data_IF_368137168563
#
_entry.id   IF_368137168563
#
_cell.length_a   1.000
_cell.length_b   1.000
_cell.length_c   1.000
_cell.angle_alpha   90.00
_cell.angle_beta   90.00
_cell.angle_gamma   90.00
#
_symmetry.space_group_name_H-M   'P 1'
#
loop_
_entity.id
_entity.type
_entity.pdbx_description
1 polymer ?
#
# COMPACT_ATOMS: atom_id res chain seq x y z
N UNK A 1 -3.88 -3.70 -29.30
CA UNK A 1 -2.95 -2.91 -28.25
C UNK A 1 -3.56 -3.49 -26.87
N UNK A 2 -2.71 -4.67 -26.37
CA UNK A 2 -2.62 -5.21 -24.87
C UNK A 2 -2.47 -4.24 -23.65
N UNK A 3 -1.60 -3.49 -24.05
CA UNK A 3 -0.98 -2.63 -22.99
C UNK A 3 -2.12 -1.25 -22.46
N UNK A 4 -2.36 -1.24 -24.04
CA UNK A 4 -3.65 0.05 -23.58
C UNK A 4 -5.34 -0.36 -23.15
N UNK A 5 -5.57 -1.69 -23.51
CA UNK A 5 -6.50 -2.55 -22.75
C UNK A 5 -6.12 -2.28 -20.67
N UNK A 6 -4.90 -2.76 -20.87
CA UNK A 6 -4.62 -2.90 -19.01
C UNK A 6 -5.04 -1.19 -19.06
N UNK A 7 -4.27 -0.30 -19.44
CA UNK A 7 -4.28 0.98 -18.63
C UNK A 7 -5.96 0.98 -18.21
N UNK A 8 -6.62 1.65 -19.34
CA UNK A 8 -8.06 1.57 -19.22
C UNK A 8 -8.98 0.74 -18.60
N UNK A 9 -8.52 -0.34 -18.46
CA UNK A 9 -9.14 -1.42 -16.98
C UNK A 9 -8.91 -0.52 -15.51
N UNK A 10 -7.20 -0.44 -15.28
CA UNK A 10 -7.08 0.19 -14.22
C UNK A 10 -7.58 1.64 -13.75
N UNK A 11 -7.63 2.79 -15.25
CA UNK A 11 -8.26 4.02 -14.84
C UNK A 11 -10.24 3.88 -14.72
N UNK A 12 -10.51 2.43 -14.80
CA UNK A 12 -11.77 2.00 -14.79
C UNK A 12 -11.98 1.93 -13.27
N UNK A 13 -11.25 0.65 -12.64
CA UNK A 13 -11.44 0.55 -11.58
C UNK A 13 -10.95 1.81 -10.37
N UNK A 14 -10.09 2.79 -10.72
CA UNK A 14 -9.96 4.08 -9.65
C UNK A 14 -10.98 4.98 -9.89
N UNK A 15 -12.25 4.78 -11.18
CA UNK A 15 -13.75 5.68 -11.05
C UNK A 15 -14.80 5.02 -10.10
N UNK A 16 -14.05 2.98 -9.96
CA UNK A 16 -15.46 2.87 -9.65
C UNK A 16 -14.63 2.39 -8.27
N UNK A 17 -13.81 2.61 -7.75
CA UNK A 17 -13.04 2.06 -6.54
C UNK A 17 -14.09 2.37 -4.99
N UNK A 18 -14.30 2.02 -4.30
CA UNK A 18 -14.80 2.04 -3.20
C UNK A 18 -14.32 2.94 -2.11
N UNK A 19 -13.09 2.96 -1.96
CA UNK A 19 -12.10 3.73 -1.46
C UNK A 19 -12.09 5.40 -2.08
N UNK A 20 -11.85 6.35 -0.35
CA UNK A 20 -11.95 7.82 -0.82
C UNK A 20 -10.77 8.26 -2.27
N UNK A 21 -11.20 10.15 -2.23
CA UNK A 21 -10.09 10.47 -3.68
C UNK A 21 -9.13 10.28 -3.53
N UNK A 22 -8.92 10.23 -2.18
CA UNK A 22 -6.81 10.25 -2.11
C UNK A 22 -6.72 8.62 -3.07
N UNK A 23 -7.35 7.39 -2.36
CA UNK A 23 -6.77 6.00 -3.15
C UNK A 23 -6.95 6.26 -4.71
N UNK A 24 -8.03 6.98 -4.58
CA UNK A 24 -8.58 6.74 -6.33
C UNK A 24 -7.52 8.11 -7.51
N UNK A 25 -6.99 8.93 -6.48
CA UNK A 25 -5.98 9.81 -7.27
C UNK A 25 -4.66 8.46 -7.16
N UNK A 26 -3.96 8.14 -5.98
CA UNK A 26 -3.35 7.31 -5.95
C UNK A 26 -2.97 6.33 -6.82
N UNK A 27 -4.32 5.41 -7.41
CA UNK A 27 -4.40 4.09 -8.19
C UNK A 27 -4.05 5.25 -9.58
N UNK A 28 -4.63 6.38 -10.06
CA UNK A 28 -4.43 6.91 -11.03
C UNK A 28 -2.80 7.46 -11.45
N UNK A 29 -2.08 7.48 -10.35
CA UNK A 29 -1.06 7.99 -10.49
C UNK A 29 0.54 7.22 -10.35
N UNK A 30 0.24 6.12 -9.51
CA UNK A 30 0.65 4.60 -9.25
C UNK A 30 0.79 4.09 -11.17
N UNK A 31 -0.70 4.22 -11.55
CA UNK A 31 -0.92 3.75 -13.05
C UNK A 31 -0.12 4.36 -14.17
N UNK A 32 -0.27 5.67 -13.62
CA UNK A 32 1.09 6.47 -14.57
C UNK A 32 2.14 6.38 -14.95
N UNK A 33 3.05 6.15 -13.41
CA UNK A 33 4.32 6.02 -13.24
C UNK A 33 4.74 4.62 -13.55
N UNK A 34 4.10 3.72 -13.76
CA UNK A 34 4.61 2.39 -14.03
C UNK A 34 4.39 2.35 -15.64
N UNK A 35 3.68 2.64 -16.25
CA UNK A 35 3.56 2.98 -18.25
C UNK A 35 4.97 3.90 -18.41
N UNK A 36 5.16 4.45 -17.39
CA UNK A 36 6.31 6.02 -18.44
C UNK A 36 7.67 5.31 -17.65
N UNK A 37 7.95 4.45 -17.08
CA UNK A 37 8.56 3.99 -16.03
C UNK A 37 8.98 2.89 -17.63
N UNK A 38 7.85 1.90 -17.92
CA UNK A 38 8.26 1.30 -18.88
C UNK A 38 8.45 1.38 -20.36
N UNK A 39 7.95 2.60 -20.68
CA UNK A 39 7.86 3.48 -21.75
C UNK A 39 8.99 2.79 -22.61
N UNK A 40 10.29 2.83 -22.63
CA UNK A 40 11.59 2.32 -23.33
C UNK A 40 11.99 0.97 -23.53
N UNK A 41 10.83 -0.28 -22.85
CA UNK A 41 10.83 -1.19 -23.40
C UNK A 41 10.60 -1.80 -23.99
N UNK A 42 11.22 -2.57 -25.59
CA UNK A 42 11.14 -3.07 -26.71
C UNK A 42 10.59 -4.48 -26.72
N UNK A 43 11.37 -5.00 -25.97
CA UNK A 43 11.49 -6.78 -26.27
C UNK A 43 9.83 -7.06 -25.62
N UNK A 44 9.54 -7.60 -26.55
CA UNK A 44 8.11 -8.23 -26.85
C UNK A 44 7.52 -9.36 -26.11
N UNK A 45 8.36 -9.96 -25.38
CA UNK A 45 8.22 -11.34 -24.26
C UNK A 45 7.88 -10.17 -22.87
N UNK A 46 8.85 -9.50 -22.74
CA UNK A 46 8.78 -8.44 -21.29
C UNK A 46 7.43 -7.39 -21.38
N UNK A 47 7.20 -7.11 -22.28
CA UNK A 47 5.88 -6.28 -22.72
C UNK A 47 4.69 -7.16 -22.21
N UNK A 48 5.12 -8.31 -22.52
CA UNK A 48 3.82 -9.31 -22.23
C UNK A 48 3.48 -10.10 -20.99
N UNK A 49 4.88 -10.26 -20.49
CA UNK A 49 4.80 -10.60 -19.03
C UNK A 49 4.37 -8.69 -17.64
N UNK A 50 5.02 -8.15 -18.41
CA UNK A 50 4.71 -6.93 -17.68
C UNK A 50 3.02 -6.42 -17.81
N UNK A 51 2.38 -6.79 -18.95
CA UNK A 51 1.02 -6.62 -19.01
C UNK A 51 0.35 -7.93 -18.32
N UNK A 52 0.68 -8.59 -18.02
CA UNK A 52 -0.01 -10.22 -17.42
C UNK A 52 0.33 -9.74 -15.45
N UNK A 53 1.38 -9.08 -15.09
CA UNK A 53 2.15 -8.79 -13.95
C UNK A 53 0.86 -7.42 -13.64
N UNK A 54 0.45 -6.82 -14.23
CA UNK A 54 -0.03 -5.55 -14.34
C UNK A 54 -1.38 -6.00 -14.34
N UNK A 55 -2.24 -7.32 -14.38
CA UNK A 55 -3.55 -7.68 -14.48
C UNK A 55 -3.67 -8.39 -13.28
N UNK A 56 -3.03 -8.70 -12.73
CA UNK A 56 -2.77 -10.03 -11.94
C UNK A 56 -3.01 -9.15 -10.37
N UNK A 57 -2.00 -7.88 -11.15
CA UNK A 57 -2.11 -7.08 -9.72
C UNK A 57 -3.28 -6.04 -9.34
N UNK A 58 -4.48 -5.78 -10.14
CA UNK A 58 -5.48 -5.04 -10.36
C UNK A 58 -6.45 -6.28 -9.71
N UNK A 59 -6.48 -7.51 -10.28
CA UNK A 59 -7.28 -8.83 -9.84
C UNK A 59 -7.09 -8.52 -7.83
N UNK A 60 -5.72 -8.69 -7.56
CA UNK A 60 -5.23 -8.44 -6.15
C UNK A 60 -5.71 -7.41 -5.68
N UNK A 61 -5.86 -6.63 -5.84
CA UNK A 61 -5.91 -4.86 -5.34
C UNK A 61 -7.49 -4.87 -4.99
N UNK A 62 -8.14 -5.40 -6.21
CA UNK A 62 -9.93 -5.36 -6.27
C UNK A 62 -10.35 -6.36 -5.68
N UNK A 63 -9.57 -7.79 -5.08
CA UNK A 63 -10.07 -8.74 -4.19
C UNK A 63 -10.10 -8.48 -3.01
N UNK A 64 -9.01 -7.66 -2.39
CA UNK A 64 -8.43 -7.04 -1.44
C UNK A 64 -8.98 -5.85 -0.97
N UNK A 65 -9.80 -5.23 -1.74
CA UNK A 65 -10.00 -3.93 -1.41
C UNK A 65 -8.89 -3.05 -1.27
N UNK A 66 -7.65 -3.36 -1.15
CA UNK A 66 -6.42 -2.73 -1.18
C UNK A 66 -5.70 -1.76 -2.49
N UNK A 67 -5.55 -0.99 -2.41
CA UNK A 67 -4.69 -0.35 -3.68
C UNK A 67 -3.41 -0.04 -3.66
N UNK A 68 -2.68 -0.03 -2.65
CA UNK A 68 -1.11 0.24 -1.97
C UNK A 68 -0.39 -1.43 -2.55
N UNK A 69 0.63 -1.27 -2.77
CA UNK A 69 1.32 -2.73 -3.08
C UNK A 69 1.31 -3.10 -1.34
N UNK A 70 1.50 -4.67 -1.98
CA UNK A 70 1.73 -5.07 -0.47
C UNK A 70 3.40 -4.98 -0.13
N UNK A 71 3.98 -4.48 1.31
CA UNK A 71 5.43 -4.77 1.77
C UNK A 71 5.49 -5.67 1.50
N UNK A 72 6.82 -6.34 0.49
CA UNK A 72 7.38 -6.95 0.48
C UNK A 72 8.04 -7.49 1.97
N UNK A 73 7.34 -8.80 2.63
CA UNK A 73 8.12 -9.25 3.94
C UNK A 73 9.56 -10.02 3.42
N UNK A 74 10.24 -9.56 3.30
CA UNK A 74 11.32 -9.90 3.79
C UNK A 74 11.86 -10.43 4.62
N UNK A 75 12.05 -11.45 4.93
CA UNK A 75 12.39 -12.58 6.23
C UNK A 75 13.78 -11.62 6.70
N UNK A 76 13.65 -11.33 8.11
CA UNK A 76 14.51 -10.58 8.71
C UNK A 76 15.74 -11.44 8.94
N UNK A 77 16.50 -12.80 7.96
CA UNK A 77 17.10 -12.96 7.82
C UNK A 77 17.80 -13.24 7.03
N UNK A 78 17.48 -12.45 5.57
CA UNK A 78 18.38 -12.65 4.27
C UNK A 78 18.82 -11.28 4.21
N UNK A 79 18.79 -10.24 4.72
CA UNK A 79 19.65 -9.01 4.81
C UNK A 79 20.52 -8.96 5.68
N UNK A 80 21.58 -10.04 5.35
CA UNK A 80 22.89 -9.69 6.88
C UNK A 80 23.14 -8.07 6.65
N UNK A 81 22.92 -7.57 7.33
CA UNK A 81 23.44 -6.23 7.65
C UNK A 81 23.17 -5.82 9.41
N UNK A 82 24.05 -5.71 10.50
CA UNK A 82 24.17 -5.34 11.64
C UNK A 82 23.72 -6.18 12.76
N UNK A 83 24.77 -6.53 13.53
CA UNK A 83 25.16 -7.61 14.71
C UNK A 83 24.02 -6.54 15.92
N UNK A 84 23.31 -5.41 15.55
CA UNK A 84 23.20 -3.89 16.59
C UNK A 84 21.82 -3.84 16.45
N UNK A 85 20.87 -4.69 16.15
CA UNK A 85 19.32 -4.97 16.66
C UNK A 85 18.95 -6.04 17.56
N UNK A 86 19.71 -5.50 18.77
CA UNK A 86 19.47 -5.33 20.31
C UNK A 86 17.87 -4.43 20.07
N UNK A 87 17.02 -5.50 20.21
CA UNK A 87 15.55 -5.47 20.59
C UNK A 87 15.78 -4.68 22.24
N UNK A 88 16.33 -3.39 22.35
CA UNK A 88 16.10 -3.03 23.50
C UNK A 88 14.48 -2.45 23.98
N UNK A 89 13.94 -3.54 24.01
CA UNK A 89 12.93 -3.76 24.49
C UNK A 89 12.85 -2.96 26.32
N UNK A 90 12.92 -1.91 26.71
CA UNK A 90 12.94 -1.28 27.65
C UNK A 90 11.67 -1.21 28.76
N UNK A 91 10.94 -2.69 29.31
CA UNK A 91 9.85 -2.65 29.93
C UNK A 91 9.80 -1.51 31.44
N UNK A 92 10.33 -0.25 30.88
CA UNK A 92 10.11 0.69 32.09
C UNK A 92 9.27 1.69 32.27
N UNK A 93 8.06 1.38 30.76
CA UNK A 93 6.99 2.22 30.66
C UNK A 93 5.49 1.59 31.06
N UNK A 94 5.23 0.66 31.82
CA UNK A 94 3.75 -0.22 32.01
C UNK A 94 3.59 0.49 33.24
N UNK A 95 3.98 1.77 33.90
CA UNK A 95 3.80 2.02 34.95
C UNK A 95 2.91 4.06 34.75
N UNK A 96 2.97 4.27 33.57
CA UNK A 96 1.90 5.34 33.26
C UNK A 96 0.44 4.73 33.44
N UNK A 97 0.09 5.16 35.14
CA UNK A 97 -0.61 5.53 35.54
C UNK A 97 -2.21 5.45 34.99
N UNK A 98 -2.76 4.21 35.14
CA UNK A 98 -4.06 3.85 35.15
C UNK A 98 -5.03 4.74 35.70
N UNK A 99 -4.69 5.58 36.79
CA UNK A 99 -5.72 6.73 37.08
C UNK A 99 -5.99 7.92 36.41
N UNK A 100 -4.78 8.53 35.27
CA UNK A 100 -5.12 9.44 34.27
C UNK A 100 -6.04 9.90 33.45
N UNK A 101 -6.67 8.65 32.90
CA UNK A 101 -7.52 8.88 32.48
C UNK A 101 -8.73 9.23 32.95
N UNK A 102 -9.00 8.91 34.33
CA UNK A 102 -10.37 9.46 35.50
C UNK A 102 -11.07 10.81 35.19
N UNK A 103 -9.60 11.79 34.73
CA UNK A 103 -9.93 13.25 34.63
C UNK A 103 -10.94 14.10 33.03
N UNK A 104 -10.59 13.07 32.60
CA UNK A 104 -11.22 13.65 30.99
C UNK A 104 -12.74 13.32 30.72
N UNK A 105 -13.25 12.81 31.71
CA UNK A 105 -14.75 12.47 31.35
C UNK A 105 -15.54 13.18 32.33
N UNK A 106 -15.29 14.10 32.82
CA UNK A 106 -16.01 14.77 34.13
C UNK A 106 -16.23 16.38 33.44
N UNK A 107 -16.17 16.49 32.35
CA UNK A 107 -15.68 18.37 31.94
C UNK A 107 -16.76 18.36 30.65
N UNK A 108 -17.88 17.31 30.07
CA UNK A 108 -18.50 17.53 29.14
C UNK A 108 -19.97 16.67 29.56
N UNK A 109 -20.71 17.90 30.43
CA UNK A 109 -22.63 17.17 30.47
C UNK A 109 -23.01 18.79 30.13
N UNK A 110 -23.69 18.63 28.69
CA UNK A 110 -25.00 19.74 28.71
C UNK A 110 -25.86 19.40 29.34
N UNK A 111 -26.76 20.99 29.81
CA UNK A 111 -27.55 20.72 30.75
C UNK A 111 -29.42 19.72 30.63
#
# INVERSE_FOLDING_TARGET
>A
MAALSLYRRILRVARTWEGGDVERAWIRTEARQRFEENRKIRDPKRIQQLIQEGHDQVDVAVHYKNPYPRPQYVDPGTVGGDNDFRRRSTRKNTKLDRTSRSRISRQYKPH
#
